data_IF_805564078935
#
_entry.id   IF_805564078935
#
_cell.length_a   1.000
_cell.length_b   1.000
_cell.length_c   1.000
_cell.angle_alpha   90.00
_cell.angle_beta   90.00
_cell.angle_gamma   90.00
#
_symmetry.space_group_name_H-M   'P 1'
#
loop_
_entity.id
_entity.type
_entity.pdbx_description
1 polymer ?
#
# COMPACT_ATOMS: atom_id res chain seq x y z
N UNK A 1 23.65 58.89 5.71
CA UNK A 1 24.33 58.39 5.27
C UNK A 1 24.06 56.44 6.17
N UNK A 2 24.03 57.04 7.57
CA UNK A 2 23.71 56.37 8.51
C UNK A 2 22.80 54.65 7.87
N UNK A 3 21.74 55.41 7.07
CA UNK A 3 20.16 54.70 6.64
C UNK A 3 20.63 53.44 5.90
N UNK A 4 21.88 53.53 4.59
CA UNK A 4 22.20 52.38 3.57
C UNK A 4 22.99 51.92 4.10
N UNK A 5 23.78 51.51 5.03
CA UNK A 5 24.17 50.58 5.76
C UNK A 5 23.94 49.57 6.07
N UNK A 6 22.72 50.10 7.05
CA UNK A 6 21.76 48.64 7.77
C UNK A 6 20.98 48.18 6.61
N UNK A 7 20.51 48.63 5.71
CA UNK A 7 19.33 48.57 4.07
C UNK A 7 20.26 46.99 3.48
N UNK A 8 21.23 47.24 3.64
CA UNK A 8 22.10 46.08 2.97
C UNK A 8 22.54 45.00 3.99
N UNK A 9 22.48 45.27 5.27
CA UNK A 9 22.56 44.14 6.07
C UNK A 9 21.26 43.06 6.29
N UNK A 10 20.16 43.76 6.30
CA UNK A 10 18.50 43.88 6.25
C UNK A 10 18.58 42.48 4.81
N UNK A 11 18.73 43.35 3.90
CA UNK A 11 18.58 42.53 2.89
C UNK A 11 19.49 41.41 2.81
N UNK A 12 20.82 41.05 3.08
CA UNK A 12 22.00 40.15 3.13
C UNK A 12 20.51 39.00 4.37
N UNK A 13 20.34 39.69 5.55
CA UNK A 13 19.38 38.37 6.17
C UNK A 13 18.54 37.94 5.67
N UNK A 14 17.70 38.64 5.21
CA UNK A 14 16.35 38.06 4.34
C UNK A 14 16.79 36.73 3.68
N UNK A 15 17.76 37.27 2.65
CA UNK A 15 18.22 36.59 1.33
C UNK A 15 18.62 35.70 1.84
N UNK A 16 19.52 35.11 3.09
CA UNK A 16 20.02 33.80 3.89
C UNK A 16 19.02 32.98 4.16
N UNK A 17 18.03 34.14 4.98
CA UNK A 17 16.77 33.57 5.75
C UNK A 17 16.02 32.79 4.44
N UNK A 18 15.76 33.23 3.85
CA UNK A 18 14.90 32.40 2.37
C UNK A 18 16.21 31.48 2.05
N UNK A 19 17.46 31.64 1.52
CA UNK A 19 18.19 30.08 1.62
C UNK A 19 17.77 28.84 2.38
N UNK A 20 18.26 29.73 3.47
CA UNK A 20 17.95 28.27 5.00
C UNK A 20 16.72 27.50 4.34
N UNK A 21 15.46 28.58 4.71
CA UNK A 21 14.08 27.96 4.11
C UNK A 21 14.27 27.23 3.26
N UNK A 22 14.36 27.52 2.04
CA UNK A 22 15.19 26.10 0.29
C UNK A 22 15.49 25.06 1.20
N UNK A 23 16.78 25.25 1.52
CA UNK A 23 17.11 24.04 2.20
C UNK A 23 16.57 22.98 2.53
N UNK A 24 16.15 23.69 4.44
CA UNK A 24 15.09 22.89 5.23
C UNK A 24 13.86 22.50 4.30
N UNK A 25 13.38 22.63 3.23
CA UNK A 25 11.85 22.12 2.30
C UNK A 25 12.91 21.25 1.76
N UNK A 26 13.86 21.26 1.21
CA UNK A 26 14.58 20.29 0.53
C UNK A 26 15.02 19.12 1.32
N UNK A 27 15.40 19.11 2.52
CA UNK A 27 16.28 18.51 3.22
C UNK A 27 14.97 17.30 3.53
N UNK A 28 13.59 18.35 4.01
CA UNK A 28 12.29 17.65 4.27
C UNK A 28 11.81 16.38 3.45
N UNK A 29 11.90 17.02 2.21
CA UNK A 29 11.83 16.39 0.95
C UNK A 29 12.32 15.50 0.29
N UNK A 30 13.67 15.30 0.25
CA UNK A 30 14.23 14.10 1.03
C UNK A 30 14.29 13.01 2.01
N UNK A 31 13.71 13.54 3.14
CA UNK A 31 13.26 12.89 3.98
C UNK A 31 12.46 11.86 3.82
N UNK A 32 11.75 12.22 3.33
CA UNK A 32 9.98 11.87 3.36
C UNK A 32 10.03 11.01 2.21
N UNK A 33 10.85 11.35 1.12
CA UNK A 33 10.98 10.60 -0.18
C UNK A 33 11.50 9.69 0.13
N UNK A 34 12.70 9.50 0.66
CA UNK A 34 14.03 7.99 0.91
C UNK A 34 13.10 7.16 1.77
N UNK A 35 11.96 7.25 3.11
CA UNK A 35 10.85 6.24 3.73
C UNK A 35 10.62 5.45 3.29
N UNK A 36 10.05 5.74 1.57
CA UNK A 36 9.86 4.89 1.15
C UNK A 36 10.34 4.03 0.22
N UNK A 37 11.62 4.49 -0.10
CA UNK A 37 12.32 3.67 -1.22
C UNK A 37 13.35 2.89 -0.76
N UNK A 38 14.09 3.17 0.23
CA UNK A 38 15.02 2.29 1.26
C UNK A 38 14.59 1.33 2.23
N UNK A 39 13.62 0.44 1.48
CA UNK A 39 13.48 -0.76 2.41
C UNK A 39 14.13 -1.28 1.47
N UNK A 40 15.51 -1.31 1.79
CA UNK A 40 16.45 -2.27 1.08
C UNK A 40 16.09 -4.28 1.28
N UNK A 41 15.51 -4.36 2.47
CA UNK A 41 15.78 -5.47 2.72
C UNK A 41 14.52 -6.08 2.95
N UNK A 42 13.79 -6.12 1.84
CA UNK A 42 12.00 -6.40 1.67
C UNK A 42 11.69 -7.73 0.55
N UNK A 43 10.94 -8.75 1.36
CA UNK A 43 11.13 -10.03 0.74
C UNK A 43 9.44 -9.61 -0.58
N UNK A 44 9.49 -9.62 -1.51
CA UNK A 44 8.41 -9.66 -2.27
C UNK A 44 7.66 -11.04 -2.76
N UNK A 45 6.53 -10.93 -2.49
CA UNK A 45 5.88 -11.86 -3.05
C UNK A 45 4.72 -11.36 -3.94
N UNK A 46 4.50 -12.31 -5.01
CA UNK A 46 3.15 -12.20 -5.62
C UNK A 46 1.82 -12.32 -5.28
N UNK A 47 0.58 -11.78 -5.15
CA UNK A 47 -0.54 -12.39 -5.17
C UNK A 47 -1.45 -12.07 -6.10
N UNK A 48 -2.32 -13.11 -6.58
CA UNK A 48 -3.40 -13.58 -8.10
C UNK A 48 -4.93 -12.95 -7.07
N UNK A 49 -5.42 -11.88 -7.69
CA UNK A 49 -6.86 -10.78 -7.53
C UNK A 49 -7.32 -10.91 -8.33
N UNK A 50 -9.00 -11.52 -8.22
CA UNK A 50 -9.88 -11.46 -9.55
C UNK A 50 -11.08 -10.11 -9.16
N UNK A 51 -10.62 -9.40 -8.38
CA UNK A 51 -10.89 -8.38 -7.84
C UNK A 51 -10.51 -7.94 -6.54
N UNK A 52 -9.69 -6.49 -7.02
CA UNK A 52 -8.57 -5.89 -5.89
C UNK A 52 -9.89 -4.74 -5.03
N UNK A 53 -11.19 -4.04 -5.82
CA UNK A 53 -11.62 -3.55 -5.08
C UNK A 53 -11.58 -2.53 -4.14
N UNK A 54 -10.33 -1.68 -4.93
CA UNK A 54 -9.95 -0.52 -4.09
C UNK A 54 -8.96 -0.51 -3.56
N UNK A 55 -8.35 -1.48 -3.21
CA UNK A 55 -6.88 -1.44 -3.22
C UNK A 55 -6.02 -0.62 -3.67
N UNK A 56 -5.09 0.15 -3.06
CA UNK A 56 -3.97 1.36 -3.75
C UNK A 56 -2.71 0.67 -3.54
N UNK A 57 -1.71 0.71 -4.28
CA UNK A 57 0.01 0.98 -4.21
C UNK A 57 0.26 1.58 -2.61
N UNK A 58 0.79 1.05 -1.95
CA UNK A 58 0.67 2.11 -0.75
C UNK A 58 -0.41 1.13 0.49
N UNK A 59 -0.84 0.28 0.50
CA UNK A 59 -1.72 -0.27 1.12
C UNK A 59 -1.05 -1.33 1.75
N UNK A 60 -1.62 -1.19 3.30
CA UNK A 60 -0.95 -1.94 4.42
C UNK A 60 -0.89 -3.54 4.07
N UNK A 61 -0.17 -4.03 4.43
CA UNK A 61 -0.31 -5.55 4.42
C UNK A 61 -0.35 -6.22 5.88
N UNK A 62 -1.41 -6.91 6.51
CA UNK A 62 -1.06 -7.32 8.42
C UNK A 62 -1.31 -8.67 7.95
N UNK A 63 -0.76 -9.54 9.45
CA UNK A 63 -0.67 -10.63 9.97
C UNK A 63 -1.18 -10.26 11.30
N UNK A 64 -2.75 -10.81 11.38
CA UNK A 64 -3.48 -11.12 12.89
C UNK A 64 -3.01 -9.22 13.21
N UNK A 65 -3.63 -8.72 12.28
CA UNK A 65 -3.79 -6.80 12.92
C UNK A 65 -2.79 -6.37 12.46
N UNK A 66 -1.41 -7.16 12.54
CA UNK A 66 -0.04 -6.46 12.96
C UNK A 66 0.64 -5.53 11.47
N UNK A 67 1.02 -4.58 11.41
CA UNK A 67 1.41 -4.33 9.96
C UNK A 67 2.76 -4.79 9.71
N UNK A 68 3.00 -5.62 8.64
CA UNK A 68 4.30 -6.83 8.21
C UNK A 68 4.58 -5.85 7.03
N UNK A 69 4.15 -5.63 6.03
CA UNK A 69 4.71 -4.74 4.94
C UNK A 69 3.56 -3.73 4.02
N UNK A 70 3.42 -3.40 3.00
CA UNK A 70 2.93 -2.83 1.79
C UNK A 70 2.87 -3.40 0.57
N UNK A 71 1.87 -2.72 -0.04
CA UNK A 71 1.64 -3.08 -0.91
C UNK A 71 2.37 -2.40 -2.20
N UNK A 72 2.61 -3.01 -3.04
CA UNK A 72 4.15 -2.25 -4.11
C UNK A 72 2.92 -2.08 -5.48
N UNK A 73 3.46 -3.03 -6.47
CA UNK A 73 3.19 -2.54 -8.00
C UNK A 73 1.56 -3.22 -7.97
N UNK A 74 0.68 -2.71 -8.60
CA UNK A 74 -0.48 -3.37 -9.07
C UNK A 74 -0.80 -3.58 -10.70
N UNK A 75 -0.31 -4.28 -11.32
CA UNK A 75 -0.46 -4.61 -12.61
C UNK A 75 -2.13 -5.79 -13.06
N UNK A 76 -2.45 -5.22 -14.73
CA UNK A 76 -3.61 -6.34 -14.68
C UNK A 76 -2.36 -7.47 -15.92
N UNK A 77 -3.01 -8.98 -15.30
CA UNK A 77 -2.33 -10.15 -16.21
C UNK A 77 -3.35 -10.15 -17.16
N UNK A 78 -3.30 -9.84 -18.55
CA UNK A 78 -3.84 -9.05 -19.59
C UNK A 78 -3.66 -11.14 -20.05
N UNK A 79 -3.67 -11.54 -19.93
CA UNK A 79 -3.91 -13.12 -20.32
C UNK A 79 -4.95 -13.92 -19.75
N UNK A 80 -5.17 -13.81 -18.65
CA UNK A 80 -5.80 -14.35 -17.35
C UNK A 80 -7.10 -13.38 -16.75
N UNK A 81 -6.49 -11.95 -16.91
CA UNK A 81 -7.80 -11.00 -16.56
C UNK A 81 -7.65 -10.83 -15.22
N UNK A 82 -6.40 -11.18 -14.67
CA UNK A 82 -6.90 -10.90 -13.06
C UNK A 82 -5.58 -9.78 -12.42
N UNK A 83 -6.08 -9.42 -11.30
CA UNK A 83 -4.90 -8.50 -10.81
C UNK A 83 -3.70 -9.07 -9.87
N UNK A 84 -2.63 -8.94 -10.40
CA UNK A 84 -1.71 -9.03 -10.00
C UNK A 84 -0.61 -7.97 -8.95
N UNK A 85 -0.52 -8.40 -7.57
CA UNK A 85 -0.56 -7.29 -6.87
C UNK A 85 0.88 -8.09 -6.03
N UNK A 86 1.75 -7.10 -6.22
CA UNK A 86 3.10 -6.74 -5.46
C UNK A 86 3.11 -6.83 -3.88
N UNK A 87 3.31 -8.13 -3.39
CA UNK A 87 3.36 -7.67 -1.24
C UNK A 87 5.08 -7.16 -1.19
N UNK A 88 4.88 -6.27 -0.68
CA UNK A 88 6.28 -6.16 -0.30
C UNK A 88 6.74 -6.14 0.98
N UNK A 89 7.03 -7.31 1.93
CA UNK A 89 6.88 -8.01 3.34
C UNK A 89 8.63 -7.95 3.80
N UNK A 90 8.49 -7.44 5.35
CA UNK A 90 9.36 -7.15 6.23
C UNK A 90 10.34 -8.62 5.45
N UNK A 91 11.66 -8.69 5.89
CA UNK A 91 12.25 -10.00 5.30
C UNK A 91 12.43 -11.51 6.53
N UNK A 92 12.43 -11.23 7.41
CA UNK A 92 11.72 -12.13 8.67
C UNK A 92 11.20 -13.09 8.27
N UNK A 93 10.15 -12.66 7.04
CA UNK A 93 8.70 -13.27 7.41
C UNK A 93 8.57 -14.64 6.03
N UNK A 94 8.79 -16.26 7.18
CA UNK A 94 8.44 -16.73 5.92
C UNK A 94 6.77 -16.86 5.32
N UNK A 95 6.78 -17.07 4.17
CA UNK A 95 5.99 -17.40 3.29
C UNK A 95 5.38 -18.94 3.21
N UNK A 96 4.58 -19.81 2.83
CA UNK A 96 4.04 -20.73 2.66
C UNK A 96 3.50 -21.14 1.25
N UNK A 97 3.21 -22.37 0.51
CA UNK A 97 2.67 -22.52 -0.76
C UNK A 97 1.19 -22.44 -0.48
N UNK A 98 0.81 -22.83 1.02
CA UNK A 98 -1.07 -22.82 1.78
C UNK A 98 -1.08 -21.37 2.07
N UNK A 99 -0.42 -20.22 1.81
CA UNK A 99 -0.79 -19.16 2.30
C UNK A 99 -2.10 -18.55 1.69
N UNK A 100 -2.81 -17.65 2.11
CA UNK A 100 -4.09 -16.96 1.95
C UNK A 100 -3.72 -15.49 1.91
N UNK A 101 -3.79 -14.72 0.82
CA UNK A 101 -4.15 -13.37 1.09
C UNK A 101 -5.04 -12.60 0.39
N UNK A 102 -6.33 -12.15 1.57
CA UNK A 102 -7.13 -11.43 1.66
C UNK A 102 -7.50 -10.05 1.30
N UNK A 103 -8.58 -9.23 0.36
CA UNK A 103 -8.25 -7.92 0.82
C UNK A 103 -9.53 -7.87 1.47
N UNK A 104 -9.14 -6.98 2.61
CA UNK A 104 -10.36 -6.49 3.79
C UNK A 104 -10.62 -5.00 3.78
N UNK A 105 -11.63 -4.50 4.31
CA UNK A 105 -11.94 -3.46 4.16
C UNK A 105 -11.68 -2.91 6.11
N UNK A 106 -11.12 -1.55 6.54
CA UNK A 106 -11.07 -1.44 7.23
C UNK A 106 -11.85 -0.80 8.21
N UNK A 107 -12.85 -1.42 8.68
CA UNK A 107 -14.13 -0.96 9.12
C UNK A 107 -15.12 -1.00 7.87
N UNK A 108 -16.56 -0.24 7.92
CA UNK A 108 -17.51 -0.42 7.20
C UNK A 108 -16.53 0.35 6.45
N UNK A 109 -16.41 1.30 5.99
CA UNK A 109 -15.82 2.31 5.08
C UNK A 109 -14.35 3.43 5.33
N UNK A 110 -13.48 2.53 5.55
CA UNK A 110 -12.23 2.09 5.69
C UNK A 110 -11.26 2.04 3.95
N UNK A 111 -9.79 2.45 4.36
CA UNK A 111 -9.43 1.90 3.22
C UNK A 111 -8.88 0.59 3.25
N UNK A 112 -8.85 -0.10 1.88
CA UNK A 112 -8.60 -1.44 1.91
C UNK A 112 -7.18 -1.80 1.92
N UNK A 113 -7.02 -3.05 2.69
CA UNK A 113 -5.76 -3.88 2.79
C UNK A 113 -5.51 -4.84 2.62
N UNK A 114 -4.47 -5.71 2.84
CA UNK A 114 -4.71 -6.89 2.46
C UNK A 114 -4.30 -7.66 3.91
N UNK A 115 -4.85 -8.53 4.34
CA UNK A 115 -4.75 -9.40 5.78
C UNK A 115 -4.43 -10.64 4.93
N UNK A 116 -2.94 -10.85 5.25
CA UNK A 116 -2.23 -12.05 4.84
C UNK A 116 -2.21 -13.40 6.13
N UNK A 117 -2.68 -14.73 5.60
CA UNK A 117 -2.20 -15.68 6.31
C UNK A 117 -1.08 -16.34 5.92
N UNK A 118 0.31 -16.43 6.95
CA UNK A 118 1.72 -17.19 6.62
C UNK A 118 1.28 -18.49 5.88
N UNK A 119 0.21 -19.12 6.24
CA UNK A 119 0.06 -20.79 6.16
C UNK A 119 1.38 -21.11 7.19
N UNK A 120 1.68 -22.40 6.98
CA UNK A 120 2.33 -23.12 7.80
C UNK A 120 2.13 -25.00 7.85
N UNK A 121 1.57 -25.60 6.57
CA UNK A 121 1.40 -26.93 6.54
C UNK A 121 2.28 -27.03 5.37
N UNK A 122 2.64 -26.27 4.53
CA UNK A 122 3.00 -26.39 3.06
C UNK A 122 4.70 -26.19 3.13
N UNK A 123 5.34 -26.25 1.99
CA UNK A 123 6.53 -25.86 1.64
C UNK A 123 7.23 -24.28 1.71
N UNK A 124 7.63 -24.05 1.86
CA UNK A 124 8.44 -22.45 1.61
C UNK A 124 7.94 -21.97 0.53
N UNK A 125 7.30 -20.65 0.11
CA UNK A 125 7.10 -20.64 -1.20
C UNK A 125 8.23 -19.73 -1.78
N UNK A 126 8.85 -20.05 -3.32
CA UNK A 126 9.93 -19.95 -3.91
C UNK A 126 10.15 -18.68 -4.01
N UNK A 127 11.22 -17.88 -4.67
CA UNK A 127 11.05 -16.44 -5.24
C UNK A 127 10.35 -16.33 -6.44
N UNK A 128 8.97 -15.62 -6.63
CA UNK A 128 8.73 -15.56 -8.31
C UNK A 128 7.60 -16.22 -8.04
N UNK A 129 6.99 -17.36 -6.97
CA UNK A 129 6.16 -17.42 -7.10
C UNK A 129 4.51 -17.18 -6.56
N UNK A 130 3.78 -16.86 -6.68
CA UNK A 130 2.54 -16.23 -6.38
C UNK A 130 2.17 -16.77 -5.39
N UNK A 131 1.04 -16.43 -4.68
CA UNK A 131 0.28 -16.52 -3.83
C UNK A 131 -1.21 -16.52 -4.75
N UNK A 132 -1.53 -17.83 -4.83
CA UNK A 132 -2.76 -18.91 -5.66
C UNK A 132 -4.27 -18.43 -4.72
N UNK A 133 -3.95 -19.19 -3.21
CA UNK A 133 -4.99 -18.62 -2.26
C UNK A 133 -5.40 -17.19 -1.80
N UNK A 134 -6.28 -16.26 -2.72
CA UNK A 134 -6.69 -15.15 -2.60
C UNK A 134 -8.52 -14.97 -2.61
N UNK A 135 -8.54 -14.57 -1.44
CA UNK A 135 -9.68 -13.57 -1.31
C UNK A 135 -9.77 -12.57 -1.95
N UNK A 136 -10.65 -12.27 -3.45
CA UNK A 136 -10.83 -10.47 -3.81
C UNK A 136 -11.59 -9.76 -2.78
N UNK A 137 -11.58 -8.19 -2.64
CA UNK A 137 -12.16 -7.70 -2.05
C UNK A 137 -13.96 -7.31 -2.14
N UNK A 138 -14.99 -7.72 -1.36
CA UNK A 138 -15.95 -7.81 -1.02
C UNK A 138 -16.46 -6.22 -1.35
N UNK A 139 -17.76 -6.09 -1.95
CA UNK A 139 -18.34 -4.33 -1.68
C UNK A 139 -19.41 -5.03 -1.24
N UNK A 140 -19.65 -4.28 0.04
CA UNK A 140 -20.47 -4.07 0.68
C UNK A 140 -22.09 -3.71 0.03
N UNK A 141 -21.85 -2.63 -1.32
CA UNK A 141 -22.73 -1.99 -2.08
C UNK A 141 -23.35 -3.11 -3.01
N UNK A 142 -22.49 -4.34 -3.35
CA UNK A 142 -23.14 -5.24 -4.10
C UNK A 142 -24.06 -6.36 -3.21
N UNK A 143 -23.29 -6.33 -2.18
CA UNK A 143 -24.34 -7.34 -1.27
C UNK A 143 -25.76 -6.57 -0.90
N UNK A 144 -25.55 -5.41 -0.47
CA UNK A 144 -27.25 -4.42 -0.69
C UNK A 144 -28.10 -4.81 -1.85
N UNK A 145 -27.01 -4.00 -2.93
CA UNK A 145 -28.07 -4.10 -3.79
C UNK A 145 -28.64 -5.95 -4.21
N UNK A 146 -27.61 -6.87 -3.76
CA UNK A 146 -28.43 -8.06 -4.13
C UNK A 146 -29.35 -8.60 -3.22
N UNK A 147 -29.71 -8.20 -1.57
CA UNK A 147 -30.39 -8.33 -0.77
C UNK A 147 -31.38 -7.27 -1.00
N UNK A 148 -31.44 -6.08 -1.65
CA UNK A 148 -32.62 -5.35 -1.73
C UNK A 148 -33.40 -5.55 -3.34
N UNK A 149 -32.75 -5.96 -4.12
CA UNK A 149 -33.52 -6.39 -5.29
C UNK A 149 -33.05 -8.06 -5.74
N UNK A 150 -32.58 -8.87 -5.25
CA UNK A 150 -32.86 -10.42 -5.13
C UNK A 150 -34.07 -10.95 -4.45
N UNK A 151 -34.71 -9.89 -3.23
CA UNK A 151 -35.85 -10.30 -2.93
C UNK A 151 -37.07 -10.22 -3.79
N UNK A 152 -37.45 -9.31 -5.05
CA UNK A 152 -38.37 -9.74 -5.77
C UNK A 152 -38.42 -10.44 -6.81
N UNK A 153 -37.17 -11.13 -6.58
CA UNK A 153 -37.70 -12.42 -8.16
C UNK A 153 -37.91 -13.78 -7.65
N UNK A 154 -38.58 -13.76 -6.03
CA UNK A 154 -39.12 -14.96 -5.35
C UNK A 154 -40.61 -14.75 -5.49
N UNK A 155 -41.22 -14.27 -5.67
CA UNK A 155 -42.83 -13.36 -5.87
C UNK A 155 -43.67 -14.15 -6.92
N UNK A 156 -43.24 -14.78 -7.98
CA UNK A 156 -43.87 -15.56 -8.74
C UNK A 156 -43.72 -16.82 -9.03
#
# INVERSE_FOLDING_TARGET
IVSRMNQKRTEFAVGLFILVGILAILYLAIQIGSSRILGSDSKVVEARFSNIGGLNEGSNIMIAGVKVGVVGNIRLDMENLVAMVELKLYNDLVIYDDAIASIKTNGLIGDKYVALDPGGGGFELEEGEPIVDTESAVDIESLISRFAFGSLEEGE
#
